data_IF_088355701630
#
_entry.id   IF_088355701630
#
_cell.length_a   1.000
_cell.length_b   1.000
_cell.length_c   1.000
_cell.angle_alpha   90.00
_cell.angle_beta   90.00
_cell.angle_gamma   90.00
#
_symmetry.space_group_name_H-M   'P 1'
#
loop_
_entity.id
_entity.type
_entity.pdbx_description
1 polymer ?
#
# COMPACT_ATOMS: atom_id res chain seq x y z
N UNK A 1 -0.93 -5.82 -33.60
CA UNK A 1 -1.61 -6.20 -32.29
C UNK A 1 -2.11 -5.17 -31.58
N UNK A 2 -3.32 -5.24 -30.90
CA UNK A 2 -3.77 -3.69 -30.50
C UNK A 2 -3.20 -3.41 -28.95
N UNK A 3 -3.45 -2.41 -28.14
CA UNK A 3 -2.72 -2.04 -26.98
C UNK A 3 -3.52 -2.79 -26.41
N UNK A 4 -4.65 -3.15 -26.18
CA UNK A 4 -5.89 -4.01 -25.46
C UNK A 4 -5.21 -4.90 -25.83
N UNK A 5 -4.34 -5.88 -26.45
CA UNK A 5 -3.90 -7.09 -26.63
C UNK A 5 -2.77 -7.36 -26.05
N UNK A 6 -1.91 -6.17 -25.96
CA UNK A 6 -0.96 -6.26 -25.77
C UNK A 6 -0.66 -6.02 -23.98
N UNK A 7 -1.78 -5.38 -23.09
CA UNK A 7 -1.95 -5.55 -22.20
C UNK A 7 -2.63 -6.90 -21.44
N UNK A 8 -3.22 -7.31 -22.40
CA UNK A 8 -3.92 -8.41 -21.87
C UNK A 8 -2.93 -10.01 -21.66
N UNK A 9 -2.23 -9.81 -22.72
CA UNK A 9 -0.84 -10.76 -22.86
C UNK A 9 0.58 -10.29 -21.59
N UNK A 10 0.18 -9.32 -21.09
CA UNK A 10 1.20 -8.89 -19.65
C UNK A 10 0.89 -9.09 -18.66
N UNK A 11 -0.59 -8.71 -18.42
CA UNK A 11 -1.20 -9.46 -17.68
C UNK A 11 -1.43 -10.66 -16.89
N UNK A 12 -1.98 -11.74 -17.93
CA UNK A 12 -1.64 -12.97 -17.98
C UNK A 12 -0.11 -13.64 -17.80
N UNK A 13 0.76 -13.02 -18.26
CA UNK A 13 2.14 -13.44 -17.61
C UNK A 13 2.97 -12.85 -16.44
N UNK A 14 2.16 -11.89 -15.64
CA UNK A 14 2.30 -11.39 -14.71
C UNK A 14 1.56 -12.69 -13.72
N UNK A 15 0.31 -12.74 -13.88
CA UNK A 15 -0.22 -13.94 -13.21
C UNK A 15 0.32 -15.36 -12.58
N UNK A 16 0.67 -16.09 -14.10
CA UNK A 16 1.62 -16.92 -14.35
C UNK A 16 2.97 -16.56 -13.63
N UNK A 17 3.38 -15.98 -13.26
CA UNK A 17 4.98 -15.89 -12.70
C UNK A 17 5.16 -16.39 -11.38
N UNK A 18 5.92 -17.25 -10.50
CA UNK A 18 5.77 -17.71 -9.69
C UNK A 18 7.27 -17.04 -9.27
N UNK A 19 7.95 -16.04 -9.85
CA UNK A 19 9.09 -15.92 -9.22
C UNK A 19 8.86 -14.46 -8.71
N UNK A 20 9.17 -14.60 -7.05
CA UNK A 20 8.94 -13.55 -6.54
C UNK A 20 9.85 -12.01 -6.85
N UNK A 21 11.16 -12.37 -7.21
CA UNK A 21 12.02 -11.42 -7.42
C UNK A 21 11.52 -10.62 -8.66
N UNK A 22 11.21 -11.43 -9.98
CA UNK A 22 10.89 -10.55 -10.84
C UNK A 22 9.14 -10.03 -11.09
N UNK A 23 8.66 -10.34 -10.00
CA UNK A 23 7.20 -9.55 -9.37
C UNK A 23 7.11 -8.10 -8.69
N UNK A 24 8.47 -8.62 -8.14
CA UNK A 24 8.75 -6.88 -7.19
C UNK A 24 9.21 -6.48 -8.45
N UNK A 25 9.92 -6.57 -9.20
CA UNK A 25 10.47 -5.79 -10.32
C UNK A 25 9.50 -5.09 -10.94
N UNK A 26 8.57 -5.92 -11.36
CA UNK A 26 7.37 -5.91 -12.36
C UNK A 26 6.59 -5.09 -11.84
N UNK A 27 6.43 -5.14 -10.75
CA UNK A 27 5.62 -3.69 -9.66
C UNK A 27 6.21 -2.55 -9.54
N UNK A 28 7.68 -2.52 -9.78
CA UNK A 28 8.17 -1.31 -9.36
C UNK A 28 8.53 -0.95 -10.60
N UNK A 29 8.77 -1.68 -11.75
CA UNK A 29 8.58 -1.21 -13.26
C UNK A 29 6.87 -0.08 -13.33
N UNK A 30 6.18 -1.09 -13.45
CA UNK A 30 4.32 -0.28 -13.51
C UNK A 30 4.75 0.89 -12.65
N UNK A 31 5.49 1.28 -11.69
CA UNK A 31 5.07 2.43 -10.93
C UNK A 31 4.02 2.18 -9.92
N UNK A 32 3.86 2.85 -9.19
CA UNK A 32 2.53 3.57 -8.97
C UNK A 32 2.37 4.18 -10.46
N UNK A 33 1.13 4.32 -10.76
CA UNK A 33 0.57 5.01 -12.02
C UNK A 33 -0.65 5.93 -11.13
N UNK A 34 0.06 6.56 -10.07
CA UNK A 34 -0.55 7.16 -8.52
C UNK A 34 -0.88 8.84 -9.23
N UNK A 35 -0.49 8.13 -10.37
CA UNK A 35 -0.95 10.20 -11.21
C UNK A 35 -2.26 10.18 -11.77
N UNK A 36 -2.26 9.01 -12.39
CA UNK A 36 -3.17 8.15 -13.13
C UNK A 36 -4.56 7.86 -11.96
N UNK A 37 -4.14 7.37 -11.24
CA UNK A 37 -5.08 6.83 -10.09
C UNK A 37 -6.03 7.70 -9.71
N UNK A 38 -7.46 7.47 -9.11
CA UNK A 38 -8.17 8.73 -8.41
C UNK A 38 -7.61 7.89 -6.82
N UNK A 39 -7.09 9.35 -5.94
CA UNK A 39 -7.20 9.36 -4.96
C UNK A 39 -8.45 8.54 -4.44
N UNK A 40 -7.75 7.79 -3.29
CA UNK A 40 -8.75 7.08 -2.12
C UNK A 40 -9.26 8.03 -1.57
N UNK A 41 -10.75 8.41 -1.89
CA UNK A 41 -11.72 9.17 -0.64
C UNK A 41 -11.47 8.31 0.76
N UNK A 42 -11.14 8.98 1.48
CA UNK A 42 -11.49 8.48 3.05
C UNK A 42 -12.63 8.83 3.61
N UNK A 43 -13.50 7.59 4.68
CA UNK A 43 -14.58 8.04 5.19
C UNK A 43 -14.62 9.14 6.16
N UNK A 44 -15.69 9.65 6.79
CA UNK A 44 -15.65 10.54 7.63
C UNK A 44 -14.55 10.16 8.63
N UNK A 45 -14.88 8.65 9.42
CA UNK A 45 -14.35 8.41 10.15
C UNK A 45 -12.27 7.64 9.74
N UNK A 46 -12.33 7.62 8.81
CA UNK A 46 -11.10 7.49 8.54
C UNK A 46 -10.04 8.80 8.35
N UNK A 47 -10.81 10.15 8.12
CA UNK A 47 -10.49 11.02 7.56
C UNK A 47 -10.33 11.49 9.26
N UNK A 48 -11.44 11.51 10.72
CA UNK A 48 -11.30 11.66 11.74
C UNK A 48 -10.15 10.73 12.49
N UNK A 49 -9.67 9.84 12.24
CA UNK A 49 -8.09 8.41 12.86
C UNK A 49 -7.39 9.76 12.21
N UNK A 50 -7.02 9.48 10.94
CA UNK A 50 -6.03 10.68 10.46
C UNK A 50 -5.78 11.95 11.28
N UNK A 51 -6.65 12.24 11.40
CA UNK A 51 -6.87 14.10 12.13
C UNK A 51 -6.37 14.01 13.52
N UNK A 52 -6.59 12.47 14.13
CA UNK A 52 -5.95 12.64 15.78
C UNK A 52 -4.61 12.23 15.68
N UNK A 53 -4.06 11.37 14.47
CA UNK A 53 -2.89 11.03 14.51
C UNK A 53 -1.85 12.37 14.23
N UNK A 54 -2.60 13.03 13.30
CA UNK A 54 -1.47 14.07 13.26
C UNK A 54 -1.59 15.33 14.63
N UNK A 55 -2.57 15.28 14.98
CA UNK A 55 -2.79 15.80 16.60
C UNK A 55 -1.51 15.35 17.60
N UNK A 56 -1.83 13.79 17.48
CA UNK A 56 -0.62 12.94 18.18
C UNK A 56 0.73 13.35 18.26
N UNK A 57 1.45 13.15 16.52
CA UNK A 57 2.46 13.72 16.37
C UNK A 57 2.88 15.37 16.93
N UNK A 58 2.07 16.08 16.55
CA UNK A 58 2.32 17.51 17.21
C UNK A 58 2.56 17.62 18.82
N UNK A 59 1.67 17.02 19.19
CA UNK A 59 1.91 17.08 21.00
C UNK A 59 2.78 15.70 21.17
N UNK A 60 4.09 15.04 20.05
CA UNK A 60 5.15 14.53 20.80
C UNK A 60 4.47 13.33 21.47
N UNK A 61 2.86 12.83 21.02
CA UNK A 61 2.20 11.72 21.74
C UNK A 61 2.62 10.54 20.34
N UNK A 62 3.83 10.22 20.28
CA UNK A 62 4.39 9.22 19.06
C UNK A 62 4.67 8.05 20.02
N UNK A 63 4.88 6.12 19.09
CA UNK A 63 5.50 5.16 19.86
C UNK A 63 6.82 5.22 19.46
N UNK A 64 7.68 4.79 20.10
CA UNK A 64 8.89 4.13 19.50
C UNK A 64 8.54 3.49 18.91
N UNK A 65 9.44 2.40 18.07
CA UNK A 65 9.83 1.41 16.81
C UNK A 65 9.56 0.30 17.63
N UNK A 66 9.96 0.04 19.00
CA UNK A 66 9.56 -1.13 19.80
C UNK A 66 8.09 -0.97 20.23
N UNK A 67 7.33 0.23 20.64
CA UNK A 67 6.33 0.04 21.45
C UNK A 67 5.43 -0.16 20.35
N UNK A 68 5.50 0.40 18.88
CA UNK A 68 4.69 0.23 18.28
C UNK A 68 4.66 -1.49 17.57
N UNK A 69 5.97 -2.20 17.47
CA UNK A 69 5.77 -3.64 17.24
C UNK A 69 5.12 -4.36 17.73
N UNK A 70 5.36 -4.14 19.01
CA UNK A 70 4.87 -4.94 20.57
C UNK A 70 2.89 -4.50 20.09
N UNK A 71 2.62 -3.08 19.64
CA UNK A 71 1.39 -2.88 19.76
C UNK A 71 0.50 -3.86 18.38
N UNK A 72 1.47 -4.38 17.48
CA UNK A 72 1.23 -4.43 16.17
C UNK A 72 0.98 -6.25 16.84
N UNK A 73 1.97 -6.78 17.41
CA UNK A 73 1.86 -8.34 17.86
C UNK A 73 0.58 -8.49 19.01
N UNK A 74 0.76 -7.74 19.88
CA UNK A 74 -0.50 -7.79 20.57
C UNK A 74 -1.89 -7.81 19.72
N UNK A 75 -1.69 -6.92 18.73
CA UNK A 75 -3.16 -7.13 17.83
C UNK A 75 -3.06 -8.01 17.00
N UNK A 76 -2.26 -8.88 16.45
CA UNK A 76 -2.47 -9.90 15.56
C UNK A 76 -2.46 -10.90 16.95
N UNK A 77 -2.30 -11.00 17.97
CA UNK A 77 -2.72 -12.27 18.75
C UNK A 77 -0.79 -12.92 19.06
N UNK A 78 0.16 -12.21 19.00
CA UNK A 78 1.31 -13.22 18.86
C UNK A 78 2.41 -12.95 20.06
#
# INVERSE_FOLDING_TARGET
MSEVELKKRLISRIQRSRNPSLLREAFRLMGTDAADLEPYKLTKEQQASVNRGKKDVKAERTLTERAANKAVDEWLGK
#
